data_IF_587784490699
#
_entry.id   IF_587784490699
#
_cell.length_a   1.000
_cell.length_b   1.000
_cell.length_c   1.000
_cell.angle_alpha   90.00
_cell.angle_beta   90.00
_cell.angle_gamma   90.00
#
_symmetry.space_group_name_H-M   'P 1'
#
loop_
_entity.id
_entity.type
_entity.pdbx_description
1 polymer ?
#
# COMPACT_ATOMS: atom_id res chain seq x y z
N UNK A 1 7.50 20.14 78.16
CA UNK A 1 8.76 19.99 77.29
C UNK A 1 8.17 19.88 76.22
N UNK A 2 7.49 20.81 75.23
CA UNK A 2 6.66 20.45 74.39
C UNK A 2 7.70 20.61 72.57
N UNK A 3 8.01 19.36 71.79
CA UNK A 3 9.00 19.66 70.54
C UNK A 3 7.64 19.78 69.58
N UNK A 4 7.95 20.75 68.61
CA UNK A 4 7.53 21.08 67.05
C UNK A 4 7.47 20.00 66.02
N UNK A 5 6.18 19.82 66.03
CA UNK A 5 6.49 18.68 64.60
C UNK A 5 6.56 19.88 63.20
N UNK A 6 7.81 19.48 62.47
CA UNK A 6 8.34 20.00 61.34
C UNK A 6 7.87 19.20 60.56
N UNK A 7 6.30 19.79 59.28
CA UNK A 7 5.95 19.32 58.45
C UNK A 7 6.89 20.15 57.17
N UNK A 8 7.21 18.71 56.41
CA UNK A 8 7.98 18.95 55.26
C UNK A 8 7.14 18.94 54.23
N UNK A 9 6.92 20.33 53.43
CA UNK A 9 5.92 20.27 52.29
C UNK A 9 6.75 20.38 50.79
N UNK A 10 6.70 18.69 50.60
CA UNK A 10 7.41 18.28 49.29
C UNK A 10 6.62 19.08 47.96
N UNK A 11 7.76 19.97 47.78
CA UNK A 11 6.52 20.63 46.01
C UNK A 11 7.24 19.43 45.13
N UNK A 12 5.66 19.19 44.25
CA UNK A 12 6.30 18.32 43.41
C UNK A 12 6.53 19.43 42.11
N UNK A 13 7.17 19.34 41.24
CA UNK A 13 7.86 20.24 40.67
C UNK A 13 7.01 19.18 39.36
N UNK A 14 5.82 19.71 38.76
CA UNK A 14 5.36 19.07 37.10
C UNK A 14 6.19 19.19 35.98
N UNK A 15 6.79 18.95 35.67
CA UNK A 15 8.40 19.01 34.33
C UNK A 15 6.74 19.21 33.09
N UNK A 16 6.49 20.18 32.27
CA UNK A 16 5.72 20.55 31.62
C UNK A 16 6.31 19.55 30.33
N UNK A 17 5.43 18.45 30.18
CA UNK A 17 5.47 17.74 28.78
C UNK A 17 5.45 18.62 27.88
N UNK A 18 6.83 18.16 27.28
CA UNK A 18 6.88 18.87 25.96
C UNK A 18 6.03 18.40 24.68
N UNK A 19 4.97 18.78 24.61
CA UNK A 19 4.10 18.75 23.08
C UNK A 19 5.57 18.95 21.97
N UNK A 20 5.33 17.79 21.64
CA UNK A 20 6.33 17.85 20.11
C UNK A 20 5.06 18.94 19.58
N UNK A 21 5.65 19.94 18.97
CA UNK A 21 4.83 20.34 17.96
C UNK A 21 5.01 19.46 16.27
N UNK A 22 3.44 19.22 15.94
CA UNK A 22 3.34 18.37 14.80
C UNK A 22 3.69 19.59 14.44
N UNK A 23 4.23 19.12 12.84
CA UNK A 23 4.33 20.09 11.74
C UNK A 23 2.70 20.72 11.01
N UNK A 24 2.75 22.21 11.10
CA UNK A 24 1.31 22.71 10.99
C UNK A 24 1.34 21.82 9.64
N UNK A 25 2.18 21.14 8.47
CA UNK A 25 1.52 20.67 7.39
C UNK A 25 2.70 19.59 6.82
N UNK A 26 2.57 19.18 6.31
CA UNK A 26 3.33 18.16 5.60
C UNK A 26 4.60 18.85 4.97
N UNK A 27 6.16 18.46 4.65
CA UNK A 27 6.67 18.71 4.12
C UNK A 27 6.75 18.61 2.33
N UNK A 28 7.39 19.51 2.25
CA UNK A 28 7.09 19.59 0.56
C UNK A 28 8.07 19.55 -0.25
N UNK A 29 8.55 18.74 -1.04
CA UNK A 29 9.48 19.55 -2.06
C UNK A 29 8.97 19.33 -3.25
N UNK A 30 9.31 20.17 -4.48
CA UNK A 30 9.50 20.12 -6.00
C UNK A 30 10.42 20.38 -6.53
N UNK A 31 10.67 19.12 -7.59
CA UNK A 31 11.78 19.46 -8.34
C UNK A 31 11.34 19.24 -9.81
N UNK A 32 11.02 20.92 -10.81
CA UNK A 32 10.82 20.68 -12.19
C UNK A 32 12.07 19.89 -12.82
N UNK A 33 12.85 19.74 -12.34
CA UNK A 33 13.51 19.01 -13.68
C UNK A 33 12.67 17.16 -13.80
N UNK A 34 12.99 17.12 -12.83
CA UNK A 34 11.65 15.77 -12.79
C UNK A 34 10.37 15.19 -13.02
N UNK A 35 9.60 16.56 -12.93
CA UNK A 35 8.41 17.36 -12.96
C UNK A 35 7.78 16.94 -11.44
N UNK A 36 8.20 16.60 -10.39
CA UNK A 36 8.30 15.70 -9.27
C UNK A 36 7.68 16.97 -8.25
N UNK A 37 6.24 16.84 -7.65
CA UNK A 37 6.21 17.18 -6.15
C UNK A 37 5.90 16.41 -5.35
N UNK A 38 6.40 16.26 -4.03
CA UNK A 38 6.00 15.22 -3.01
C UNK A 38 5.83 16.20 -1.82
N UNK A 39 4.59 15.86 -0.70
CA UNK A 39 4.48 15.88 -0.12
C UNK A 39 4.44 15.00 0.81
N UNK A 40 5.22 15.16 2.29
CA UNK A 40 5.45 13.91 2.92
C UNK A 40 5.37 14.23 4.90
N UNK A 41 5.41 13.19 5.20
CA UNK A 41 5.61 13.11 6.52
C UNK A 41 6.02 12.15 7.03
N UNK A 42 7.53 12.55 8.46
CA UNK A 42 7.95 11.22 9.03
C UNK A 42 7.71 11.42 10.35
N UNK A 43 7.49 9.80 10.91
CA UNK A 43 6.73 9.56 12.18
C UNK A 43 7.90 9.03 12.89
N UNK A 44 7.48 9.40 14.48
CA UNK A 44 8.96 9.07 15.22
C UNK A 44 8.91 7.06 15.44
N UNK A 45 7.68 6.56 14.95
CA UNK A 45 7.55 5.25 14.92
C UNK A 45 8.68 4.56 13.62
N UNK A 46 9.22 5.64 12.49
CA UNK A 46 9.78 5.00 11.55
C UNK A 46 9.16 4.88 9.78
N UNK A 47 8.08 4.86 10.44
CA UNK A 47 6.80 5.44 9.04
C UNK A 47 7.20 6.77 8.25
N UNK A 48 6.61 6.37 7.58
CA UNK A 48 6.35 7.88 6.47
C UNK A 48 5.68 7.76 5.53
N UNK A 49 4.79 8.80 5.57
CA UNK A 49 3.83 8.52 4.38
C UNK A 49 3.55 9.69 3.60
N UNK A 50 3.91 9.85 2.06
CA UNK A 50 3.93 10.35 1.04
C UNK A 50 3.17 10.67 0.43
N UNK A 51 2.65 11.71 -0.61
CA UNK A 51 1.48 11.41 -1.60
C UNK A 51 2.81 12.34 -2.63
N UNK A 52 2.25 11.98 -4.07
CA UNK A 52 3.67 12.73 -4.83
C UNK A 52 2.97 12.50 -6.43
N UNK A 53 3.16 13.81 -6.86
CA UNK A 53 2.78 13.89 -8.30
C UNK A 53 4.55 13.61 -9.09
N UNK A 54 4.18 12.80 -10.16
CA UNK A 54 5.48 12.56 -11.24
C UNK A 54 4.88 12.24 -12.33
N UNK A 55 5.28 13.35 -12.99
CA UNK A 55 5.05 13.39 -14.75
C UNK A 55 3.30 13.24 -14.90
N UNK A 56 2.64 13.95 -14.29
CA UNK A 56 1.40 13.58 -14.02
C UNK A 56 0.69 12.31 -13.64
N UNK A 57 1.81 11.40 -13.31
CA UNK A 57 1.25 10.27 -12.32
C UNK A 57 0.80 10.79 -10.72
N UNK A 58 0.16 10.18 -10.37
CA UNK A 58 -0.25 10.32 -8.81
C UNK A 58 -0.14 9.18 -7.98
N UNK A 59 1.25 9.08 -7.16
CA UNK A 59 1.01 8.02 -6.15
C UNK A 59 0.89 8.54 -4.46
N UNK A 60 0.22 7.71 -3.83
CA UNK A 60 0.57 7.68 -2.40
C UNK A 60 1.13 6.23 -1.69
N UNK A 61 1.96 6.67 -0.83
CA UNK A 61 3.07 5.35 -0.41
C UNK A 61 3.03 5.92 0.77
N UNK A 62 3.24 4.44 1.36
CA UNK A 62 3.83 4.39 2.90
C UNK A 62 5.04 4.14 3.18
N UNK A 63 6.43 4.22 3.46
CA UNK A 63 7.63 3.66 3.97
C UNK A 63 7.75 3.53 5.29
N UNK A 64 8.92 2.38 5.52
CA UNK A 64 9.44 2.06 6.56
C UNK A 64 8.49 1.01 7.50
N UNK A 65 7.60 0.01 6.75
CA UNK A 65 6.86 -0.85 6.55
C UNK A 65 7.92 -2.02 7.19
N UNK A 66 7.52 -3.42 8.25
CA UNK A 66 7.98 -4.15 7.93
C UNK A 66 8.27 -4.83 6.45
N UNK A 67 9.44 -5.70 6.39
CA UNK A 67 9.76 -6.41 5.02
C UNK A 67 7.92 -7.18 4.27
N UNK A 68 7.57 -6.87 3.14
CA UNK A 68 6.42 -7.39 2.88
C UNK A 68 6.50 -9.26 2.69
N UNK A 69 5.76 -9.80 3.08
CA UNK A 69 5.64 -11.50 2.45
C UNK A 69 5.97 -11.52 1.26
N UNK A 70 5.38 -12.69 1.00
CA UNK A 70 5.29 -13.27 -0.63
C UNK A 70 3.96 -12.77 -1.57
N UNK A 71 4.16 -12.67 -2.03
CA UNK A 71 3.10 -11.28 -2.98
C UNK A 71 3.31 -10.09 -4.07
N UNK A 72 2.58 -10.24 -4.82
CA UNK A 72 2.62 -8.08 -5.38
C UNK A 72 1.37 -7.40 -4.31
N UNK A 73 0.85 -8.36 -3.38
CA UNK A 73 -0.25 -7.29 -2.73
C UNK A 73 0.04 -7.37 -1.18
N UNK A 74 0.13 -5.69 -0.58
CA UNK A 74 -0.21 -6.12 0.78
C UNK A 74 -1.11 -5.42 1.68
N UNK A 75 -1.69 -5.96 2.16
CA UNK A 75 -3.19 -5.53 2.75
C UNK A 75 -2.79 -5.06 4.28
N UNK A 76 -3.10 -4.23 4.21
CA UNK A 76 -3.23 -2.88 5.03
C UNK A 76 -4.77 -2.82 5.72
N UNK A 77 -4.76 -2.76 7.38
CA UNK A 77 -6.31 -1.66 7.52
C UNK A 77 -5.83 -0.96 8.19
N UNK A 78 -6.39 0.23 7.92
CA UNK A 78 -6.43 1.43 7.88
C UNK A 78 -7.84 1.81 8.93
N UNK A 79 -7.48 2.76 9.29
CA UNK A 79 -9.01 3.94 10.20
C UNK A 79 -8.78 5.15 10.07
N UNK A 80 -9.32 6.50 9.48
CA UNK A 80 -9.20 7.84 10.32
C UNK A 80 -10.02 8.02 11.31
N UNK A 81 -9.25 8.91 12.01
CA UNK A 81 -10.26 9.24 13.44
C UNK A 81 -10.84 8.14 14.32
N UNK A 82 -11.71 7.73 14.86
CA UNK A 82 -12.53 6.67 15.14
C UNK A 82 -12.60 5.60 14.94
N UNK A 83 -13.24 5.91 13.13
CA UNK A 83 -13.64 4.74 12.59
C UNK A 83 -12.89 3.25 12.64
N UNK A 84 -13.98 1.98 12.35
CA UNK A 84 -13.26 1.26 12.48
C UNK A 84 -12.57 0.94 11.28
N UNK A 85 -11.05 -0.28 11.79
CA UNK A 85 -10.05 -0.09 10.93
C UNK A 85 -10.73 -1.61 9.06
N UNK A 86 -10.35 -0.72 8.70
CA UNK A 86 -10.92 -1.30 7.24
C UNK A 86 -9.42 -2.36 6.13
N UNK A 87 -10.01 -2.67 5.77
CA UNK A 87 -9.15 -3.46 4.70
C UNK A 87 -9.10 -2.89 3.41
N UNK A 88 -7.71 -2.02 3.08
CA UNK A 88 -7.33 -1.63 1.71
C UNK A 88 -6.00 -2.60 0.80
N UNK A 89 -6.52 -2.33 0.41
CA UNK A 89 -5.63 -3.28 -0.92
C UNK A 89 -4.29 -2.46 -1.27
N UNK A 90 -2.98 -2.66 -0.63
CA UNK A 90 -2.02 -1.90 -1.29
C UNK A 90 -0.85 -2.61 -1.57
N UNK A 91 -0.35 -2.59 -2.82
CA UNK A 91 0.68 -2.98 -3.67
C UNK A 91 2.10 -3.19 -3.06
N UNK A 92 3.01 -4.06 -3.34
CA UNK A 92 4.30 -3.55 -2.83
C UNK A 92 5.14 -3.30 -3.90
N UNK A 93 5.80 -2.32 -3.51
CA UNK A 93 6.92 -1.54 -4.20
C UNK A 93 8.38 -2.66 -4.52
N UNK A 94 9.25 -1.57 -5.35
CA UNK A 94 10.20 -3.14 -6.28
C UNK A 94 11.17 -2.77 -4.51
N UNK A 95 10.68 -2.03 -3.32
CA UNK A 95 11.75 -2.43 -1.70
C UNK A 95 10.53 -2.70 -1.32
N UNK A 96 10.73 -3.54 -0.60
CA UNK A 96 9.55 -4.75 -0.09
C UNK A 96 8.74 -4.32 1.37
N UNK A 97 9.73 -3.35 1.89
CA UNK A 97 9.25 -1.99 3.22
C UNK A 97 8.28 -0.89 2.45
N UNK A 98 8.15 -0.82 1.03
CA UNK A 98 7.15 0.37 0.78
C UNK A 98 5.80 -0.37 0.43
N UNK A 99 5.09 0.28 0.62
CA UNK A 99 3.75 0.03 0.13
C UNK A 99 3.29 0.86 -0.72
N UNK A 100 2.92 1.05 -1.97
CA UNK A 100 2.02 1.85 -2.80
C UNK A 100 0.68 1.30 -3.05
N UNK A 101 -0.30 2.90 -2.66
CA UNK A 101 -1.73 2.51 -2.76
C UNK A 101 -2.13 2.00 -3.95
N UNK A 102 -3.36 1.31 -4.05
CA UNK A 102 -4.10 1.29 -5.78
C UNK A 102 -4.94 2.08 -5.57
N UNK A 103 -5.29 3.18 -5.16
CA UNK A 103 -6.10 4.22 -5.37
C UNK A 103 -5.60 5.25 -4.25
N UNK A 104 -4.42 5.81 -4.93
CA UNK A 104 -4.13 6.92 -4.42
C UNK A 104 -4.91 8.29 -4.04
N UNK A 105 -5.30 8.87 -4.77
CA UNK A 105 -6.19 10.09 -4.95
C UNK A 105 -7.07 10.03 -4.10
N UNK A 106 -8.08 9.12 -3.59
CA UNK A 106 -9.06 9.11 -2.25
C UNK A 106 -8.30 8.68 -1.35
N UNK A 107 -6.95 7.85 -1.00
CA UNK A 107 -6.28 8.07 0.20
C UNK A 107 -5.71 9.70 0.35
N UNK A 108 -5.27 10.11 -0.57
CA UNK A 108 -4.95 11.47 -0.22
C UNK A 108 -5.67 12.27 0.24
N UNK A 109 -7.15 12.42 -0.80
CA UNK A 109 -7.85 13.29 0.38
C UNK A 109 -8.58 12.77 1.45
N UNK A 110 -8.20 11.49 2.05
CA UNK A 110 -8.60 11.48 3.70
C UNK A 110 -7.52 11.62 4.20
N UNK A 111 -6.37 11.86 3.85
CA UNK A 111 -5.21 12.33 4.25
C UNK A 111 -5.42 13.89 5.21
N UNK A 112 -5.85 14.66 3.89
CA UNK A 112 -6.25 15.92 3.84
C UNK A 112 -7.23 16.43 4.84
N UNK A 113 -7.80 15.21 5.69
CA UNK A 113 -8.92 15.82 7.15
C UNK A 113 -7.93 15.80 8.38
N UNK A 114 -6.61 15.35 8.01
CA UNK A 114 -5.86 15.33 9.38
C UNK A 114 -5.99 14.45 10.00
N UNK A 115 -6.12 14.49 11.71
CA UNK A 115 -6.16 14.43 12.78
C UNK A 115 -5.38 12.86 12.96
N UNK A 116 -5.99 11.82 13.36
CA UNK A 116 -5.45 10.18 13.67
C UNK A 116 -5.67 9.26 12.56
N UNK A 117 -5.00 8.86 12.25
CA UNK A 117 -4.42 7.66 11.86
C UNK A 117 -4.08 6.28 12.29
N UNK A 118 -4.73 4.94 12.10
CA UNK A 118 -4.35 3.98 12.67
C UNK A 118 -3.91 2.88 11.33
N UNK A 119 -2.59 2.19 11.09
CA UNK A 119 -2.52 1.26 10.17
C UNK A 119 -2.41 -0.02 11.03
N UNK A 120 -2.68 -0.95 10.68
CA UNK A 120 -2.27 -1.93 11.32
C UNK A 120 -1.85 -2.88 10.25
N UNK A 121 -0.57 -4.03 10.56
CA UNK A 121 -0.08 -4.35 9.24
C UNK A 121 0.19 -5.78 10.06
N UNK A 122 -0.87 -6.58 8.83
CA UNK A 122 -1.95 -8.25 9.90
C UNK A 122 -0.02 -9.18 9.24
N UNK A 123 -0.07 -9.59 10.73
CA UNK A 123 1.45 -10.30 10.98
C UNK A 123 2.77 -9.89 11.05
N UNK A 124 3.05 -8.69 11.08
CA UNK A 124 4.02 -7.37 11.05
C UNK A 124 5.05 -7.54 12.31
N UNK A 125 4.88 -7.96 13.24
CA UNK A 125 5.33 -8.03 14.34
C UNK A 125 6.08 -9.05 14.06
N UNK A 126 7.80 -9.33 14.83
CA UNK A 126 8.42 -10.12 14.76
C UNK A 126 8.16 -11.28 15.22
N UNK A 127 7.38 -11.60 16.19
CA UNK A 127 6.64 -12.63 16.56
C UNK A 127 5.58 -13.12 15.92
N UNK A 128 4.79 -13.16 14.44
CA UNK A 128 4.00 -12.67 13.63
C UNK A 128 2.60 -12.36 14.64
N UNK A 129 2.68 -11.61 15.49
CA UNK A 129 1.23 -11.12 16.05
C UNK A 129 0.98 -9.62 14.65
N UNK A 130 -0.31 -8.92 14.77
CA UNK A 130 -0.18 -7.71 14.31
C UNK A 130 0.75 -6.70 14.46
N UNK A 131 0.78 -5.35 13.60
CA UNK A 131 1.78 -4.60 14.31
C UNK A 131 0.78 -2.94 14.06
N UNK A 132 0.50 -2.91 14.80
CA UNK A 132 -0.01 -1.40 14.75
C UNK A 132 0.65 -0.41 15.09
N UNK A 133 0.40 0.84 14.20
CA UNK A 133 0.65 2.13 13.96
C UNK A 133 -0.41 2.69 14.04
N UNK A 134 -0.05 4.15 15.44
CA UNK A 134 -1.02 5.14 15.92
C UNK A 134 -0.64 6.68 15.35
N UNK A 135 -0.54 7.11 14.79
CA UNK A 135 -0.35 8.46 13.77
C UNK A 135 -1.28 9.47 14.11
N UNK A 136 -0.42 10.70 14.68
CA UNK A 136 -1.40 12.13 14.06
C UNK A 136 -0.98 12.86 13.22
N UNK A 137 -1.85 12.42 11.97
CA UNK A 137 -1.54 13.59 10.64
C UNK A 137 -1.19 15.24 11.41
N UNK A 138 -0.23 15.94 10.31
CA UNK A 138 -0.36 17.18 9.98
C UNK A 138 -1.70 18.14 9.71
N UNK A 139 -2.05 18.85 10.32
CA UNK A 139 -3.48 20.18 10.50
C UNK A 139 -3.61 19.96 9.26
N UNK A 140 -2.57 20.96 8.81
CA UNK A 140 -2.96 21.51 7.37
C UNK A 140 -2.69 20.58 6.09
N UNK A 141 -3.45 20.37 4.88
CA UNK A 141 -3.00 19.89 3.79
C UNK A 141 -2.48 20.57 2.87
N UNK A 142 -1.95 21.56 3.10
CA UNK A 142 -1.92 22.02 1.71
C UNK A 142 -0.72 22.06 0.97
N UNK A 143 0.04 21.26 1.01
CA UNK A 143 1.10 20.35 0.63
C UNK A 143 0.50 19.26 -0.38
N UNK A 144 -0.60 18.55 0.57
CA UNK A 144 -0.74 17.89 -0.53
C UNK A 144 -1.90 18.09 -1.58
N UNK A 145 -2.69 18.72 -1.40
CA UNK A 145 -3.75 19.88 -1.97
C UNK A 145 -2.76 20.09 -3.45
N UNK A 146 -1.32 20.13 -3.47
CA UNK A 146 -0.55 20.89 -4.21
C UNK A 146 -0.04 19.70 -4.90
N UNK A 147 -0.18 18.57 -4.53
CA UNK A 147 0.56 17.21 -5.23
C UNK A 147 -0.44 16.86 -6.35
N UNK A 148 -1.72 16.78 -5.45
CA UNK A 148 -3.51 16.49 -6.30
C UNK A 148 -3.59 17.33 -7.47
N UNK A 149 -3.42 18.83 -7.33
CA UNK A 149 -3.65 19.60 -8.33
C UNK A 149 -2.85 19.32 -9.28
N UNK A 150 -1.37 19.30 -8.88
CA UNK A 150 -0.01 19.21 -10.00
C UNK A 150 -0.58 18.00 -10.99
N UNK A 151 -1.00 16.73 -10.39
CA UNK A 151 -1.42 15.86 -11.02
C UNK A 151 -3.13 15.57 -11.84
N UNK A 152 -3.40 16.89 -11.85
CA UNK A 152 -4.97 17.04 -12.52
C UNK A 152 -6.10 16.24 -11.60
N UNK A 153 -5.65 16.03 -10.26
CA UNK A 153 -6.42 14.99 -9.35
C UNK A 153 -7.44 16.33 -8.44
N UNK A 154 -8.94 15.99 -8.42
CA UNK A 154 -9.82 17.03 -7.98
C UNK A 154 -9.41 17.07 -6.39
N UNK A 155 -9.46 18.17 -5.53
CA UNK A 155 -9.52 17.89 -4.37
C UNK A 155 -10.43 17.16 -3.70
N UNK A 156 -12.03 17.33 -4.18
CA UNK A 156 -13.14 16.40 -4.01
C UNK A 156 -13.23 16.12 -5.26
N UNK A 157 -13.66 14.70 -5.29
CA UNK A 157 -14.10 13.46 -6.48
C UNK A 157 -15.37 12.76 -5.72
N UNK A 158 -16.52 13.07 -6.20
CA UNK A 158 -17.78 12.24 -6.59
C UNK A 158 -17.92 10.65 -6.26
N UNK A 159 -16.95 10.37 -7.33
CA UNK A 159 -16.18 8.41 -7.69
C UNK A 159 -15.90 8.04 -6.64
N UNK A 160 -15.70 8.66 -5.44
CA UNK A 160 -14.40 8.33 -4.36
C UNK A 160 -16.26 7.37 -3.43
N UNK A 161 -17.32 8.18 -3.53
CA UNK A 161 -18.29 6.97 -2.84
C UNK A 161 -18.34 5.79 -3.72
N UNK A 162 -18.34 5.92 -5.37
CA UNK A 162 -18.49 4.19 -6.25
C UNK A 162 -17.20 3.79 -6.32
N UNK A 163 -16.19 4.30 -5.65
CA UNK A 163 -15.12 3.24 -5.67
C UNK A 163 -14.94 2.79 -4.56
N UNK A 164 -15.89 3.06 -3.16
CA UNK A 164 -15.99 2.84 -1.90
C UNK A 164 -17.07 1.31 -2.14
N UNK A 165 -17.95 1.67 -3.09
CA UNK A 165 -19.01 0.95 -2.70
C UNK A 165 -18.79 -0.56 -4.03
N UNK A 166 -17.54 -0.69 -4.20
CA UNK A 166 -17.52 -1.55 -5.57
C UNK A 166 -16.73 -3.05 -4.80
N UNK A 167 -17.13 -4.28 -5.15
CA UNK A 167 -16.94 -5.28 -4.84
C UNK A 167 -15.76 -5.67 -4.51
N UNK A 168 -15.06 -6.72 -4.38
CA UNK A 168 -13.40 -6.85 -4.37
C UNK A 168 -13.09 -7.35 -5.70
N UNK A 169 -13.96 -7.97 -6.74
CA UNK A 169 -13.85 -8.14 -7.99
C UNK A 169 -13.82 -6.72 -8.51
N UNK A 170 -13.89 -5.74 -8.22
CA UNK A 170 -13.87 -4.25 -8.69
C UNK A 170 -15.46 -4.34 -9.43
N UNK A 171 -15.99 -4.53 -9.56
CA UNK A 171 -17.37 -4.04 -10.13
C UNK A 171 -18.55 -4.10 -9.30
N UNK A 172 -19.83 -3.24 -9.34
CA UNK A 172 -20.88 -3.25 -8.15
C UNK A 172 -21.70 -4.79 -8.16
N UNK A 173 -22.38 -4.69 -7.50
CA UNK A 173 -23.19 -5.88 -6.67
C UNK A 173 -24.20 -6.59 -8.01
N UNK A 174 -24.60 -5.56 -8.54
CA UNK A 174 -25.64 -5.94 -10.01
C UNK A 174 -24.85 -6.15 -11.41
N UNK A 175 -23.40 -6.22 -11.42
CA UNK A 175 -22.59 -6.61 -12.61
C UNK A 175 -21.43 -7.47 -12.19
N UNK A 176 -21.17 -8.17 -13.14
CA UNK A 176 -19.95 -9.13 -13.19
C UNK A 176 -19.13 -8.95 -14.62
N UNK A 177 -18.21 -9.26 -14.44
CA UNK A 177 -17.32 -9.81 -15.81
C UNK A 177 -17.91 -10.68 -16.49
N UNK A 178 -18.24 -10.33 -17.52
CA UNK A 178 -18.67 -11.36 -18.43
C UNK A 178 -16.99 -11.86 -19.64
N UNK A 179 -16.47 -10.98 -19.77
CA UNK A 179 -15.15 -11.56 -20.08
C UNK A 179 -14.28 -10.08 -19.41
N UNK A 180 -13.27 -11.04 -18.20
CA UNK A 180 -12.12 -10.11 -17.70
C UNK A 180 -10.98 -9.94 -18.37
N UNK A 181 -10.67 -8.46 -17.83
CA UNK A 181 -9.51 -7.65 -18.56
C UNK A 181 -8.44 -8.94 -18.21
N UNK A 182 -7.35 -9.18 -19.66
CA UNK A 182 -6.50 -10.05 -19.55
C UNK A 182 -4.93 -9.15 -20.13
N UNK A 183 -4.22 -8.77 -19.45
CA UNK A 183 -3.44 -7.76 -19.93
C UNK A 183 -2.10 -8.78 -20.00
N UNK A 184 -1.46 -8.21 -21.21
CA UNK A 184 -0.62 -9.10 -21.35
C UNK A 184 0.77 -8.11 -20.48
N UNK A 185 1.91 -9.30 -20.24
CA UNK A 185 3.11 -8.29 -20.03
C UNK A 185 3.64 -7.30 -20.69
N UNK A 186 4.17 -5.86 -20.34
CA UNK A 186 4.24 -5.22 -21.26
C UNK A 186 6.53 -5.35 -21.53
N UNK A 187 6.91 -4.94 -22.23
CA UNK A 187 8.31 -4.68 -22.79
C UNK A 187 8.95 -3.59 -21.66
N UNK A 188 9.40 -4.15 -20.76
CA UNK A 188 10.30 -3.45 -19.68
C UNK A 188 11.28 -4.22 -18.79
N UNK A 189 12.07 -3.36 -18.39
CA UNK A 189 13.11 -3.86 -17.80
C UNK A 189 13.28 -4.18 -15.56
N UNK A 190 11.44 -3.93 -15.66
CA UNK A 190 11.03 -4.55 -13.90
C UNK A 190 10.86 -6.16 -14.40
N UNK A 191 10.52 -7.09 -13.46
CA UNK A 191 10.79 -7.94 -13.66
C UNK A 191 8.54 -8.23 -12.37
N UNK A 192 8.42 -7.24 -11.97
CA UNK A 192 7.27 -6.79 -11.62
C UNK A 192 6.73 -5.27 -11.90
N UNK A 193 5.40 -5.64 -11.32
CA UNK A 193 4.67 -4.20 -11.17
C UNK A 193 3.03 -4.39 -10.81
N UNK A 194 2.41 -3.03 -11.17
CA UNK A 194 0.76 -3.66 -11.22
C UNK A 194 0.56 -2.18 -11.79
N UNK A 195 -0.57 -2.03 -12.17
CA UNK A 195 -1.61 -0.99 -12.63
C UNK A 195 -3.07 -1.32 -12.00
N UNK A 196 -3.97 -0.23 -11.85
CA UNK A 196 -5.04 -0.08 -11.46
C UNK A 196 -5.75 0.86 -12.48
N UNK A 197 -7.14 0.13 -13.28
CA UNK A 197 -7.46 1.35 -14.23
C UNK A 197 -9.22 1.43 -13.72
N UNK A 198 -9.75 2.49 -13.86
CA UNK A 198 -11.27 2.57 -13.72
C UNK A 198 -11.80 2.63 -15.10
N UNK A 199 -13.23 2.41 -15.18
CA UNK A 199 -13.49 2.59 -16.83
C UNK A 199 -14.76 2.54 -16.31
N UNK A 200 -15.86 3.06 -17.49
CA UNK A 200 -17.25 3.14 -16.92
C UNK A 200 -17.60 2.14 -18.31
N UNK A 201 -19.09 1.27 -17.58
CA UNK A 201 -19.46 0.42 -18.75
C UNK A 201 -20.52 1.51 -19.69
N UNK A 202 -20.61 0.59 -21.01
CA UNK A 202 -21.69 1.46 -21.21
C UNK A 202 -22.76 -0.07 -21.76
N UNK A 203 -24.04 0.33 -22.25
CA UNK A 203 -25.28 -0.15 -22.30
C UNK A 203 -24.75 -2.01 -23.09
N UNK A 204 -24.27 -1.98 -23.74
CA UNK A 204 -24.01 -3.16 -24.46
C UNK A 204 -22.55 -4.12 -23.50
N UNK A 205 -22.39 -3.53 -22.39
CA UNK A 205 -21.57 -3.96 -21.49
C UNK A 205 -19.90 -3.98 -22.15
N UNK A 206 -19.50 -2.98 -22.81
CA UNK A 206 -18.32 -2.81 -23.10
C UNK A 206 -17.82 -1.76 -22.80
N UNK A 207 -16.46 -1.21 -22.47
CA UNK A 207 -15.88 -0.20 -21.23
C UNK A 207 -15.66 1.05 -22.18
N UNK A 208 -15.80 2.02 -21.37
CA UNK A 208 -15.46 3.29 -21.74
C UNK A 208 -14.63 4.29 -20.63
N UNK A 209 -13.78 5.50 -21.16
CA UNK A 209 -13.42 6.54 -20.69
C UNK A 209 -12.79 5.62 -19.65
N UNK A 210 -11.70 5.22 -19.77
CA UNK A 210 -11.02 4.47 -19.03
C UNK A 210 -9.60 4.88 -19.01
N UNK A 211 -9.23 4.89 -17.33
CA UNK A 211 -8.03 6.25 -16.72
C UNK A 211 -7.29 4.99 -15.60
N UNK A 212 -6.29 5.47 -15.52
CA UNK A 212 -5.26 5.15 -15.13
C UNK A 212 -5.38 5.81 -13.38
N UNK A 213 -5.64 4.76 -12.45
CA UNK A 213 -5.45 5.50 -10.81
C UNK A 213 -4.38 5.37 -10.16
N UNK A 214 -3.63 4.47 -10.43
CA UNK A 214 -2.34 4.28 -10.30
C UNK A 214 -1.56 2.77 -11.24
N UNK A 215 0.11 3.09 -10.95
CA UNK A 215 0.69 2.38 -11.39
C UNK A 215 2.40 1.99 -11.21
N UNK A 216 2.75 1.28 -10.71
CA UNK A 216 4.29 1.22 -10.14
C UNK A 216 4.67 0.10 -10.83
N UNK A 217 6.02 0.02 -10.95
CA UNK A 217 6.80 1.62 -10.88
C UNK A 217 6.10 2.64 -12.72
N UNK A 218 6.35 3.86 -12.18
CA UNK A 218 5.73 4.12 -13.04
C UNK A 218 6.52 3.99 -14.93
N UNK A 219 7.55 3.71 -15.12
CA UNK A 219 7.73 3.76 -16.41
C UNK A 219 8.06 2.19 -16.86
N UNK A 220 7.13 1.59 -16.11
CA UNK A 220 6.88 -0.03 -16.22
C UNK A 220 6.42 0.06 -17.59
N UNK A 221 5.07 0.72 -18.17
CA UNK A 221 4.09 0.57 -19.16
C UNK A 221 3.05 -0.47 -18.55
N UNK A 222 3.05 -0.48 -17.07
CA UNK A 222 2.13 -1.52 -16.92
C UNK A 222 0.57 -0.83 -17.21
N UNK A 223 0.29 0.27 -16.91
CA UNK A 223 -0.63 1.04 -16.89
C UNK A 223 -1.24 1.10 -18.48
N UNK A 224 -0.59 1.17 -19.66
CA UNK A 224 -0.55 0.71 -20.89
C UNK A 224 -1.21 -0.09 -21.20
N UNK A 225 -0.80 -1.58 -21.01
CA UNK A 225 -0.89 -2.62 -20.97
C UNK A 225 -2.69 -3.08 -20.38
N UNK A 226 -2.32 -2.50 -19.08
CA UNK A 226 -3.71 -2.84 -18.63
C UNK A 226 -4.83 -2.17 -19.40
N UNK A 227 -4.71 -0.63 -19.51
CA UNK A 227 -5.84 0.17 -20.63
C UNK A 227 -6.23 -0.81 -22.08
N UNK A 228 -5.29 -1.38 -22.55
CA UNK A 228 -5.51 -2.24 -23.77
C UNK A 228 -5.72 -3.31 -23.60
N UNK A 229 -5.99 -4.10 -22.25
CA UNK A 229 -6.79 -5.26 -21.89
C UNK A 229 -8.42 -4.44 -21.80
N UNK A 230 -8.44 -3.32 -21.06
CA UNK A 230 -9.75 -2.99 -20.86
C UNK A 230 -10.43 -2.48 -21.64
N UNK A 231 -9.80 -2.19 -22.96
CA UNK A 231 -10.74 -2.38 -24.23
C UNK A 231 -11.55 -3.73 -24.71
N UNK A 232 -10.93 -4.76 -24.32
CA UNK A 232 -11.38 -5.96 -24.78
C UNK A 232 -12.61 -6.86 -24.08
N UNK A 233 -12.49 -5.87 -22.62
CA UNK A 233 -13.14 -6.59 -21.65
C UNK A 233 -14.13 -5.76 -21.79
N UNK A 234 -15.23 -7.08 -20.66
CA UNK A 234 -17.15 -7.07 -21.03
C UNK A 234 -17.84 -6.94 -19.52
N UNK A 235 -18.73 -6.85 -19.55
CA UNK A 235 -19.76 -6.38 -18.18
C UNK A 235 -20.83 -7.04 -18.55
N UNK A 236 -21.69 -7.42 -17.81
CA UNK A 236 -23.03 -8.02 -17.68
C UNK A 236 -23.72 -7.79 -16.47
N UNK A 237 -25.10 -7.38 -16.83
CA UNK A 237 -26.07 -7.54 -15.70
C UNK A 237 -26.39 -8.49 -15.22
N UNK A 238 -26.35 -8.57 -14.39
CA UNK A 238 -26.38 -9.94 -13.47
C UNK A 238 -27.94 -10.01 -12.56
N UNK A 239 -28.11 -8.58 -12.35
CA UNK A 239 -29.78 -8.17 -11.40
C UNK A 239 -30.56 -8.58 -12.34
N UNK A 240 -30.12 -8.55 -14.15
CA UNK A 240 -31.56 -8.20 -15.00
C UNK A 240 -30.76 -8.80 -15.76
N UNK A 241 -30.48 -10.22 -16.05
CA UNK A 241 -29.88 -10.71 -16.77
C UNK A 241 -30.59 -10.62 -18.20
N UNK A 242 -29.83 -10.32 -19.38
CA UNK A 242 -30.77 -10.00 -21.23
C UNK A 242 -30.89 -8.94 -21.04
N UNK A 243 -30.97 -7.66 -20.03
CA UNK A 243 -30.80 -6.47 -20.17
C UNK A 243 -29.97 -5.77 -20.02
N UNK A 244 -29.99 -4.22 -20.63
CA UNK A 244 -28.75 -3.65 -21.07
C UNK A 244 -27.68 -3.10 -19.86
N UNK A 245 -26.59 -3.11 -19.95
CA UNK A 245 -25.87 -2.90 -18.46
C UNK A 245 -25.82 -1.72 -18.28
N UNK A 246 -26.05 -1.16 -16.45
CA UNK A 246 -26.26 -0.10 -15.97
C UNK A 246 -25.09 0.73 -16.40
N UNK A 247 -24.90 2.26 -16.95
CA UNK A 247 -23.77 2.60 -16.85
C UNK A 247 -23.37 2.68 -15.37
N UNK A 248 -22.16 2.35 -14.83
CA UNK A 248 -21.56 2.37 -13.64
C UNK A 248 -20.39 2.50 -13.87
N UNK A 249 -19.16 2.86 -12.67
CA UNK A 249 -18.19 2.84 -12.38
C UNK A 249 -17.86 1.12 -12.30
N UNK A 250 -16.41 0.22 -13.24
CA UNK A 250 -16.10 -0.38 -12.74
C UNK A 250 -14.17 -0.20 -12.49
N UNK A 251 -13.69 -1.29 -11.52
CA UNK A 251 -12.07 -1.54 -11.70
C UNK A 251 -11.79 -2.35 -11.44
N UNK A 252 -10.43 -2.14 -12.35
CA UNK A 252 -9.62 -3.94 -12.29
C UNK A 252 -8.61 -3.40 -12.29
N UNK A 253 -7.60 -4.31 -11.29
CA UNK A 253 -6.00 -4.54 -10.85
C UNK A 253 -5.01 -5.31 -11.86
N UNK A 254 -4.80 -4.78 -12.60
CA UNK A 254 -3.83 -6.14 -13.20
C UNK A 254 -2.45 -5.83 -12.24
N UNK A 255 -1.77 -7.20 -12.32
CA UNK A 255 -0.55 -7.39 -11.02
C UNK A 255 0.53 -7.89 -11.78
N UNK A 256 1.36 -7.71 -12.36
CA UNK A 256 2.25 -8.50 -13.41
C UNK A 256 4.19 -8.93 -13.23
N UNK A 257 3.99 -9.77 -12.89
CA UNK A 257 5.17 -10.71 -12.76
C UNK A 257 5.67 -11.80 -13.61
N UNK A 258 7.16 -11.54 -13.56
CA UNK A 258 7.80 -12.40 -14.80
C UNK A 258 8.01 -13.88 -13.94
N UNK A 259 7.56 -15.05 -14.79
CA UNK A 259 7.71 -16.18 -14.63
C UNK A 259 8.76 -16.85 -13.71
N UNK A 260 8.54 -17.32 -12.71
CA UNK A 260 10.11 -17.10 -12.02
C UNK A 260 10.98 -16.53 -11.17
N UNK A 261 10.07 -14.89 -10.89
CA UNK A 261 10.55 -14.00 -10.36
C UNK A 261 10.71 -14.79 -8.36
N UNK A 262 11.93 -14.37 -8.19
CA UNK A 262 11.85 -14.53 -6.56
C UNK A 262 12.25 -13.27 -5.66
N UNK A 263 11.86 -12.81 -5.08
CA UNK A 263 11.85 -12.17 -4.13
C UNK A 263 13.09 -11.58 -3.19
N UNK A 264 13.86 -10.78 -2.74
CA UNK A 264 15.48 -11.10 -2.02
C UNK A 264 14.92 -11.82 -1.12
N UNK A 265 13.42 -11.71 -0.59
CA UNK A 265 13.43 -12.36 0.73
C UNK A 265 13.44 -14.23 0.28
N UNK A 266 12.91 -14.63 -0.79
CA UNK A 266 12.96 -15.82 -1.27
C UNK A 266 14.10 -15.84 -1.75
N UNK A 267 15.15 -15.50 -1.54
CA UNK A 267 16.79 -15.49 -2.55
C UNK A 267 17.27 -16.06 -0.48
N UNK A 268 17.09 -14.91 0.07
CA UNK A 268 17.40 -15.36 1.49
C UNK A 268 16.99 -16.56 2.88
N UNK A 269 15.68 -16.63 2.40
CA UNK A 269 15.39 -17.99 2.68
C UNK A 269 15.72 -18.94 1.94
N UNK A 270 16.14 -19.39 0.34
CA UNK A 270 16.96 -20.44 -0.28
C UNK A 270 18.44 -20.31 0.64
N UNK A 271 19.31 -19.37 0.41
CA UNK A 271 20.67 -19.08 1.36
C UNK A 271 20.35 -20.08 2.38
N UNK A 272 19.83 -18.97 3.39
CA UNK A 272 19.59 -19.79 4.80
C UNK A 272 19.06 -21.46 4.67
N UNK A 273 18.00 -21.64 3.92
CA UNK A 273 18.12 -23.27 3.92
C UNK A 273 19.37 -23.80 3.48
N UNK A 274 19.93 -23.57 2.63
CA UNK A 274 20.55 -24.46 1.47
C UNK A 274 21.98 -24.28 2.64
N UNK A 275 22.37 -23.11 3.70
CA UNK A 275 23.45 -23.67 4.45
C UNK A 275 22.88 -24.12 5.44
N UNK A 276 21.66 -24.23 6.17
CA UNK A 276 21.21 -25.37 7.22
C UNK A 276 21.52 -26.82 6.62
N UNK A 277 21.37 -26.42 5.32
CA UNK A 277 21.50 -28.21 4.67
C UNK A 277 22.90 -29.08 4.28
N UNK A 278 23.82 -28.08 4.16
CA UNK A 278 25.34 -27.95 4.27
C UNK A 278 26.14 -28.40 6.05
N UNK A 279 25.33 -27.38 6.71
CA UNK A 279 25.97 -27.58 8.18
C UNK A 279 25.14 -29.55 8.55
N UNK A 280 24.04 -29.18 8.44
CA UNK A 280 23.46 -31.23 8.56
C UNK A 280 24.09 -32.03 8.09
N UNK A 281 24.73 -31.71 6.74
CA UNK A 281 25.32 -32.87 5.66
C UNK A 281 26.67 -32.84 6.84
N UNK A 282 27.67 -31.68 7.11
CA UNK A 282 28.56 -31.64 7.44
C UNK A 282 28.90 -32.62 8.97
N UNK A 283 27.73 -32.03 10.16
CA UNK A 283 27.44 -33.28 11.16
C UNK A 283 27.15 -34.22 11.16
N UNK A 284 26.28 -34.82 10.20
CA UNK A 284 26.38 -36.24 9.40
C UNK A 284 27.36 -36.99 9.41
N UNK A 285 28.45 -36.46 8.66
CA UNK A 285 29.75 -36.97 8.28
C UNK A 285 30.56 -36.50 8.91
N UNK A 286 30.90 -35.83 10.11
CA UNK A 286 31.38 -35.89 11.29
C UNK A 286 31.02 -36.97 12.05
N UNK A 287 29.68 -37.62 12.68
CA UNK A 287 29.07 -38.25 13.24
C UNK A 287 29.70 -39.50 12.45
N UNK A 288 29.50 -39.95 11.48
CA UNK A 288 29.70 -41.28 11.26
C UNK A 288 31.05 -41.45 10.78
N UNK A 289 32.12 -40.17 10.62
CA UNK A 289 33.58 -40.33 10.90
C UNK A 289 34.28 -40.93 12.81
N UNK A 290 33.11 -40.27 13.11
CA UNK A 290 33.58 -40.55 14.78
C UNK A 290 32.72 -42.06 15.43
N UNK A 291 31.91 -42.82 14.82
CA UNK A 291 31.68 -43.96 15.02
C UNK A 291 32.29 -45.33 14.76
N UNK A 292 32.71 -45.38 16.49
CA UNK A 292 33.88 -47.01 15.98
C UNK A 292 33.83 -47.80 15.39
N UNK A 293 34.98 -48.52 14.51
CA UNK A 293 34.69 -49.52 13.84
C UNK A 293 34.39 -50.44 14.58
N UNK A 294 32.86 -51.02 14.11
CA UNK A 294 33.10 -52.73 14.85
C UNK A 294 34.72 -53.50 14.72
N UNK A 295 34.78 -53.98 15.39
CA UNK A 295 35.80 -54.57 15.82
C UNK A 295 35.25 -56.10 15.25
N UNK A 296 35.78 -56.96 13.67
CA UNK A 296 35.31 -58.40 13.77
C UNK A 296 35.96 -59.12 14.62
#
# INVERSE_FOLDING_TARGET
>A
MNRPLATLLACAVALPALAQDASADWDFSHDQRRKLMVAYAQFNNGLGIATRCVDGGFEAVITGLPPAGRGSNRPLRIAFGDEELFEYNWSVAINDTIAVSQLPAPFARELREGGRLRIMVPRGAADGRNLMYDLTLPASSASIDQTLTACNRPLVDPRDAELEALEEDGVPTDLNWAVRPTPRFPRTDYARGFAVATCVSNPDGTLRDCAIESEHPRDGRFGQATLDAARRARVQNVAQPGSPVPVKLVLFKANYVVSGYQTPEDEARQRDAARREREERAARRAAAAAAPAEAD
#
